data_IF_205628909232
#
_entry.id   IF_205628909232
#
_cell.length_a   1.000
_cell.length_b   1.000
_cell.length_c   1.000
_cell.angle_alpha   90.00
_cell.angle_beta   90.00
_cell.angle_gamma   90.00
#
_symmetry.space_group_name_H-M   'P 1'
#
loop_
_entity.id
_entity.type
_entity.pdbx_description
1 polymer ?
#
# COMPACT_ATOMS: atom_id res chain seq x y z
N UNK A 1 63.35 -8.04 2.14
CA UNK A 1 62.42 -7.80 1.80
C UNK A 1 61.98 -6.45 2.69
N UNK A 2 62.12 -5.18 2.09
CA UNK A 2 62.06 -3.95 2.64
C UNK A 2 60.64 -3.49 2.69
N UNK A 3 60.93 -2.49 4.03
CA UNK A 3 59.50 -2.04 4.73
C UNK A 3 58.66 -1.08 3.25
N UNK A 4 59.09 -0.51 2.72
CA UNK A 4 58.81 -0.04 1.18
C UNK A 4 58.74 -0.86 0.51
N UNK A 5 58.54 -1.90 0.44
CA UNK A 5 57.71 -2.93 -0.49
C UNK A 5 56.03 -3.16 0.10
N UNK A 6 56.38 -3.62 1.51
CA UNK A 6 55.58 -3.74 2.03
C UNK A 6 54.25 -2.23 2.27
N UNK A 7 54.82 -1.14 2.17
CA UNK A 7 54.32 -0.09 2.09
C UNK A 7 53.60 0.14 1.07
N UNK A 8 54.24 0.24 -0.41
CA UNK A 8 53.88 0.54 -1.19
C UNK A 8 52.55 -0.64 -1.80
N UNK A 9 52.47 -2.15 -1.12
CA UNK A 9 51.94 -3.08 -1.32
C UNK A 9 50.84 -2.87 -0.74
N UNK A 10 50.82 -2.12 0.74
CA UNK A 10 49.75 -1.75 1.63
C UNK A 10 48.87 -0.80 1.12
N UNK A 11 49.46 0.06 0.01
CA UNK A 11 48.84 1.58 -0.67
C UNK A 11 48.19 0.59 -1.48
N UNK A 12 48.70 0.03 -2.09
CA UNK A 12 48.25 -0.41 -3.75
C UNK A 12 47.02 -1.28 -3.19
N UNK A 13 47.04 -2.06 -2.25
CA UNK A 13 45.40 -2.63 -1.68
C UNK A 13 44.96 -1.76 -1.37
N UNK A 14 45.23 -0.56 -0.46
CA UNK A 14 44.08 0.00 0.49
C UNK A 14 43.53 1.00 -0.81
N UNK A 15 44.32 1.44 -1.44
CA UNK A 15 43.85 2.39 -2.68
C UNK A 15 43.26 1.71 -3.88
N UNK A 16 43.25 0.10 -3.98
CA UNK A 16 42.36 -0.63 -4.71
C UNK A 16 40.63 -0.97 -4.12
N UNK A 17 40.92 -1.26 -3.02
CA UNK A 17 39.69 -1.93 -2.30
C UNK A 17 38.93 -0.32 -2.10
N UNK A 18 39.27 0.92 -1.57
CA UNK A 18 38.64 1.97 -1.72
C UNK A 18 37.89 2.75 -3.18
N UNK A 19 38.75 2.06 -4.25
CA UNK A 19 38.26 2.29 -5.77
C UNK A 19 37.00 0.93 -5.98
N UNK A 20 36.86 -0.44 -5.11
CA UNK A 20 36.17 -0.82 -5.46
C UNK A 20 34.96 -0.25 -4.69
N UNK A 21 35.04 -0.05 -3.33
CA UNK A 21 34.43 0.29 -2.37
C UNK A 21 33.68 1.67 -3.26
N UNK A 22 34.19 2.42 -3.55
CA UNK A 22 33.49 3.53 -4.32
C UNK A 22 32.61 3.43 -5.90
N UNK A 23 32.69 2.29 -6.65
CA UNK A 23 32.35 2.02 -7.63
C UNK A 23 31.03 1.16 -7.14
N UNK A 24 31.44 0.08 -6.05
CA UNK A 24 30.21 -0.61 -5.66
C UNK A 24 29.20 0.37 -5.37
N UNK A 25 29.22 1.17 -4.59
CA UNK A 25 28.13 1.94 -3.69
C UNK A 25 28.13 2.80 -5.19
N UNK A 26 28.49 3.46 -5.91
CA UNK A 26 27.78 4.68 -7.06
C UNK A 26 26.76 3.43 -7.73
N UNK A 27 27.54 2.22 -8.42
CA UNK A 27 26.54 1.11 -8.39
C UNK A 27 25.45 0.94 -8.03
N UNK A 28 25.05 0.89 -6.96
CA UNK A 28 23.72 0.46 -5.51
C UNK A 28 23.49 1.61 -5.93
N UNK A 29 23.67 2.98 -5.90
CA UNK A 29 23.16 4.29 -5.48
C UNK A 29 22.53 4.71 -6.92
N UNK A 30 22.65 4.41 -8.16
CA UNK A 30 22.49 4.63 -9.39
C UNK A 30 20.86 3.24 -9.52
N UNK A 31 21.77 2.17 -9.27
CA UNK A 31 19.92 1.12 -9.34
C UNK A 31 19.14 1.52 -8.35
N UNK A 32 19.78 2.29 -7.38
CA UNK A 32 18.09 2.80 -6.41
C UNK A 32 17.39 3.62 -7.02
N UNK A 33 18.13 4.58 -7.47
CA UNK A 33 17.59 5.79 -8.10
C UNK A 33 16.64 5.08 -9.73
N UNK A 34 17.55 4.23 -10.16
CA UNK A 34 16.48 3.53 -11.45
C UNK A 34 15.74 3.27 -10.94
N UNK A 35 15.35 1.99 -9.91
CA UNK A 35 14.19 1.49 -8.94
C UNK A 35 12.96 2.72 -8.71
N UNK A 36 13.49 3.56 -7.61
CA UNK A 36 12.53 4.36 -7.78
C UNK A 36 11.71 5.49 -8.67
N UNK A 37 12.91 5.43 -9.63
CA UNK A 37 12.15 6.01 -10.82
C UNK A 37 11.32 5.20 -11.91
N UNK A 38 11.47 3.68 -11.64
CA UNK A 38 10.82 2.82 -12.81
C UNK A 38 9.24 2.73 -12.19
N UNK A 39 9.71 2.82 -10.33
CA UNK A 39 8.38 2.42 -9.62
C UNK A 39 7.22 3.48 -9.87
N UNK A 40 7.93 4.88 -9.80
CA UNK A 40 6.92 5.99 -9.31
C UNK A 40 6.75 6.30 -10.70
N UNK A 41 7.27 6.48 -11.68
CA UNK A 41 7.30 6.95 -13.13
C UNK A 41 6.48 6.23 -14.24
N UNK A 42 6.97 4.56 -13.76
CA UNK A 42 5.83 3.67 -14.73
C UNK A 42 4.79 3.46 -14.41
N UNK A 43 3.60 3.62 -15.07
CA UNK A 43 2.20 3.40 -14.79
C UNK A 43 2.74 2.05 -14.31
N UNK A 44 1.53 0.93 -13.04
CA UNK A 44 1.54 -0.05 -13.06
C UNK A 44 0.82 -1.00 -13.98
N UNK A 45 1.69 -1.39 -15.11
CA UNK A 45 1.02 -2.01 -16.02
C UNK A 45 1.05 -3.51 -15.83
N UNK A 46 1.22 -3.83 -14.71
CA UNK A 46 0.83 -5.16 -14.17
C UNK A 46 -0.17 -4.98 -13.43
N UNK A 47 -1.85 -4.89 -14.16
CA UNK A 47 -2.94 -5.88 -14.02
C UNK A 47 -2.32 -6.92 -14.96
N UNK A 48 -1.62 -8.06 -15.13
CA UNK A 48 -1.75 -8.81 -16.02
C UNK A 48 -3.25 -8.96 -16.99
N UNK A 49 -2.94 -8.48 -18.11
CA UNK A 49 -3.98 -9.26 -18.74
C UNK A 49 -4.01 -11.20 -18.92
N UNK A 50 -4.43 -11.46 -17.78
CA UNK A 50 -4.84 -12.78 -17.20
C UNK A 50 -6.17 -12.70 -18.10
N UNK A 51 -6.55 -12.25 -18.97
CA UNK A 51 -7.60 -12.48 -19.96
C UNK A 51 -8.97 -13.88 -19.85
N UNK A 52 -7.77 -14.54 -19.05
CA UNK A 52 -8.21 -16.06 -18.87
C UNK A 52 -9.05 -16.16 -17.31
N UNK A 53 -8.77 -15.43 -16.28
CA UNK A 53 -9.35 -15.16 -14.83
C UNK A 53 -10.43 -14.40 -14.73
N UNK A 54 -11.74 -15.43 -14.62
CA UNK A 54 -12.96 -14.59 -14.60
C UNK A 54 -13.36 -13.73 -13.00
N UNK A 55 -12.67 -13.63 -12.48
CA UNK A 55 -12.39 -12.89 -11.58
C UNK A 55 -11.58 -12.57 -10.66
N UNK A 56 -11.14 -11.56 -9.94
CA UNK A 56 -10.06 -10.60 -9.03
C UNK A 56 -10.51 -10.55 -7.67
N UNK A 57 -9.62 -10.68 -6.98
CA UNK A 57 -9.47 -10.60 -5.73
C UNK A 57 -9.45 -9.16 -5.13
N UNK A 58 -10.29 -8.64 -4.44
CA UNK A 58 -10.52 -7.37 -3.91
C UNK A 58 -9.83 -7.45 -2.45
N UNK A 59 -9.16 -6.62 -1.88
CA UNK A 59 -8.79 -6.43 -0.69
C UNK A 59 -9.49 -4.92 -0.16
N UNK A 60 -9.81 -4.91 0.47
CA UNK A 60 -10.68 -3.58 0.99
C UNK A 60 -10.27 -3.30 2.40
N UNK A 61 -9.84 -1.69 2.96
CA UNK A 61 -9.87 -1.32 4.70
C UNK A 61 -10.52 -1.07 4.81
N UNK A 62 -11.21 -1.31 5.90
CA UNK A 62 -12.54 -0.15 6.54
C UNK A 62 -12.03 0.01 7.90
N UNK A 63 -11.84 1.24 7.74
CA UNK A 63 -11.51 2.47 8.96
C UNK A 63 -12.51 2.85 9.33
N UNK A 64 -12.08 2.93 10.90
CA UNK A 64 -13.25 2.45 11.80
C UNK A 64 -13.98 3.88 11.68
N UNK A 65 -15.71 3.69 11.54
CA UNK A 65 -16.22 4.72 11.87
C UNK A 65 -17.49 4.96 10.54
N UNK A 66 -17.06 6.49 10.21
CA UNK A 66 -17.98 6.83 9.23
C UNK A 66 -16.98 6.74 7.83
N UNK A 67 -15.67 6.17 7.83
CA UNK A 67 -14.74 5.37 6.48
C UNK A 67 -15.07 3.48 6.37
N UNK A 68 -15.38 3.61 7.46
CA UNK A 68 -16.02 2.02 6.84
C UNK A 68 -17.58 1.73 6.14
N UNK A 69 -18.13 2.57 6.55
CA UNK A 69 -20.11 3.16 6.08
C UNK A 69 -19.17 3.45 4.89
N UNK A 70 -18.10 4.30 4.37
CA UNK A 70 -18.12 5.52 2.79
C UNK A 70 -17.47 3.50 2.34
N UNK A 71 -16.39 3.26 2.91
CA UNK A 71 -15.90 1.92 1.78
C UNK A 71 -16.99 0.82 1.69
N UNK A 72 -17.55 0.62 2.65
CA UNK A 72 -18.99 -0.39 2.37
C UNK A 72 -19.85 0.05 1.19
N UNK A 73 -19.89 1.43 1.04
CA UNK A 73 -20.96 2.06 0.15
C UNK A 73 -20.73 2.05 -1.03
N UNK A 74 -19.40 2.17 -1.02
CA UNK A 74 -18.63 1.42 -2.59
C UNK A 74 -18.63 0.52 -2.76
N UNK A 75 -18.09 -0.60 -2.14
CA UNK A 75 -17.97 -2.27 -2.48
C UNK A 75 -19.53 -2.82 -2.58
N UNK A 76 -20.29 -2.23 -1.85
CA UNK A 76 -21.89 -2.34 -2.14
C UNK A 76 -22.42 -2.15 -3.92
N UNK A 77 -21.88 -1.22 -4.25
CA UNK A 77 -22.03 -1.09 -5.46
C UNK A 77 -21.44 -1.88 -6.73
N UNK A 78 -20.07 -2.66 -6.31
CA UNK A 78 -19.16 -3.37 -7.09
C UNK A 78 -20.16 -4.71 -7.31
N UNK A 79 -19.95 -5.74 -8.28
CA UNK A 79 -20.14 -6.88 -8.63
C UNK A 79 -19.42 -7.84 -8.23
N UNK A 80 -19.92 -8.53 -7.07
CA UNK A 80 -19.34 -9.37 -6.29
C UNK A 80 -19.17 -11.12 -7.15
N UNK A 81 -19.41 -11.27 -8.38
CA UNK A 81 -19.22 -12.33 -9.08
C UNK A 81 -17.68 -12.08 -10.21
N UNK A 82 -17.36 -11.24 -10.22
CA UNK A 82 -16.00 -10.13 -11.21
C UNK A 82 -15.13 -10.19 -9.65
N UNK A 83 -15.30 -9.81 -8.68
CA UNK A 83 -14.26 -9.48 -7.61
C UNK A 83 -14.24 -10.93 -6.46
N UNK A 84 -14.12 -11.53 -6.68
CA UNK A 84 -14.10 -12.76 -5.37
C UNK A 84 -12.36 -13.69 -5.87
N UNK A 85 -12.21 -13.34 -4.49
CA UNK A 85 -12.66 -13.21 -3.52
C UNK A 85 -12.53 -12.19 -3.12
N UNK A 86 -13.16 -11.47 -1.74
CA UNK A 86 -13.33 -10.29 -1.31
C UNK A 86 -12.31 -10.26 0.17
N UNK A 87 -11.41 -10.18 0.62
CA UNK A 87 -10.28 -9.66 2.08
C UNK A 87 -10.60 -8.25 2.13
N UNK A 88 -11.34 -8.12 3.99
CA UNK A 88 -11.84 -7.12 4.27
C UNK A 88 -10.86 -7.18 5.37
N UNK A 89 -9.86 -5.89 5.73
CA UNK A 89 -9.10 -5.64 6.33
C UNK A 89 -9.44 -4.82 7.25
N UNK A 90 -9.97 -4.89 8.96
CA UNK A 90 -10.31 -4.22 9.84
C UNK A 90 -9.55 -3.98 10.91
N UNK A 91 -9.49 -2.89 11.54
CA UNK A 91 -8.35 -1.85 12.42
C UNK A 91 -9.26 -2.80 13.88
N UNK A 92 -7.99 -3.39 14.51
CA UNK A 92 -8.30 -3.83 15.82
C UNK A 92 -9.00 -3.44 16.91
N UNK A 93 -9.64 -3.72 17.15
CA UNK A 93 -11.26 -3.43 18.52
C UNK A 93 -12.15 -2.93 17.68
N UNK A 94 -12.55 -3.40 16.33
CA UNK A 94 -13.59 -2.31 15.30
C UNK A 94 -14.60 -3.67 14.86
N UNK A 95 -15.21 -4.19 15.96
CA UNK A 95 -16.27 -5.32 15.69
C UNK A 95 -16.89 -5.07 15.07
N UNK A 96 -17.76 -3.56 14.72
CA UNK A 96 -18.69 -2.86 14.35
C UNK A 96 -18.36 -3.04 12.86
N UNK A 97 -17.55 -2.76 12.57
CA UNK A 97 -16.83 -2.97 11.08
C UNK A 97 -17.14 -4.07 10.33
N UNK A 98 -16.56 -5.35 11.37
CA UNK A 98 -16.76 -6.76 10.73
C UNK A 98 -18.25 -7.16 10.99
N UNK A 99 -19.04 -6.85 11.60
CA UNK A 99 -20.52 -7.10 11.24
C UNK A 99 -20.75 -6.42 10.48
N UNK A 100 -20.95 -5.22 10.07
CA UNK A 100 -20.91 -4.57 8.84
C UNK A 100 -21.29 -5.06 7.42
N UNK A 101 -19.34 -5.53 7.27
CA UNK A 101 -19.00 -5.89 6.29
C UNK A 101 -19.62 -8.03 6.23
N UNK A 102 -19.40 -8.68 6.89
CA UNK A 102 -20.86 -10.06 7.24
C UNK A 102 -22.33 -9.58 6.80
N UNK A 103 -22.76 -8.45 7.13
CA UNK A 103 -24.35 -8.23 6.78
C UNK A 103 -24.12 -7.79 5.66
N UNK A 104 -22.94 -7.42 4.58
CA UNK A 104 -23.20 -6.74 3.14
C UNK A 104 -23.06 -8.08 2.52
N UNK A 105 -22.04 -8.91 2.94
CA UNK A 105 -21.63 -10.15 1.93
C UNK A 105 -22.83 -11.12 2.26
N UNK A 106 -24.12 -11.07 3.68
CA UNK A 106 -25.06 -11.91 3.20
C UNK A 106 -25.91 -11.41 2.43
N UNK A 107 -26.22 -10.07 2.77
CA UNK A 107 -27.15 -9.09 1.26
C UNK A 107 -26.82 -9.60 0.08
N UNK A 108 -25.36 -9.69 -0.86
CA UNK A 108 -25.38 -9.71 -1.41
C UNK A 108 -25.30 -10.99 -1.98
N UNK A 109 -24.56 -11.78 -1.22
CA UNK A 109 -24.17 -13.27 -1.76
C UNK A 109 -24.93 -14.31 -0.43
N UNK A 110 -25.90 -14.26 -0.11
CA UNK A 110 -26.53 -15.28 0.66
C UNK A 110 -25.79 -16.82 0.08
N UNK A 111 -25.05 -17.39 1.75
CA UNK A 111 -24.73 -18.72 0.90
C UNK A 111 -23.49 -18.92 -0.22
N UNK A 112 -23.19 -18.27 -0.60
CA UNK A 112 -21.96 -18.34 -1.58
C UNK A 112 -21.31 -17.47 -1.94
N UNK A 113 -20.72 -16.49 -0.46
CA UNK A 113 -20.02 -15.53 -0.32
C UNK A 113 -18.26 -15.84 -0.27
N UNK A 114 -17.68 -16.24 -0.95
CA UNK A 114 -15.99 -16.28 -0.45
C UNK A 114 -15.46 -14.70 -0.12
N UNK A 115 -15.53 -14.79 1.38
CA UNK A 115 -14.50 -13.61 1.36
C UNK A 115 -13.85 -13.72 3.09
N UNK A 116 -12.84 -13.14 3.45
CA UNK A 116 -12.12 -13.51 4.40
C UNK A 116 -12.11 -12.18 5.54
N UNK A 117 -12.01 -11.70 6.65
CA UNK A 117 -11.68 -10.93 7.32
C UNK A 117 -10.49 -10.68 8.00
N UNK A 118 -9.74 -9.93 8.24
CA UNK A 118 -8.26 -9.79 8.93
C UNK A 118 -8.33 -9.04 9.72
N UNK A 119 -7.41 -8.70 11.17
CA UNK A 119 -7.75 -7.73 11.96
C UNK A 119 -6.22 -7.57 11.66
N UNK A 120 -5.72 -6.33 11.27
CA UNK A 120 -4.94 -5.25 11.49
C UNK A 120 -4.56 -4.40 13.18
N UNK A 121 -3.67 -4.31 13.39
CA UNK A 121 -3.33 -3.34 14.65
C UNK A 121 -3.59 -1.74 14.13
N UNK A 122 -3.69 -1.35 14.93
CA UNK A 122 -4.24 0.27 15.05
C UNK A 122 -2.69 0.75 14.90
N UNK A 123 -1.98 2.04 14.12
CA UNK A 123 -1.25 2.52 14.09
C UNK A 123 -1.24 3.44 14.88
N UNK A 124 -1.87 3.94 15.39
CA UNK A 124 -2.32 5.13 16.74
C UNK A 124 -3.88 4.86 17.35
N UNK A 125 -3.86 4.36 18.33
CA UNK A 125 -4.74 4.16 19.51
C UNK A 125 -5.07 5.42 19.92
N UNK A 126 -6.70 5.55 20.23
CA UNK A 126 -7.56 6.96 20.40
C UNK A 126 -6.69 7.63 21.77
N UNK A 127 -6.48 8.59 22.10
CA UNK A 127 -5.89 9.32 23.52
C UNK A 127 -4.79 9.24 23.79
N UNK A 128 -3.68 8.30 22.10
CA UNK A 128 -2.61 8.41 22.57
C UNK A 128 -1.43 9.50 22.26
N UNK A 129 -0.35 10.00 23.03
CA UNK A 129 0.64 10.88 22.50
C UNK A 129 1.13 10.80 21.17
N UNK A 130 1.35 11.82 20.65
CA UNK A 130 2.05 12.02 19.12
C UNK A 130 3.47 11.28 19.11
N UNK A 131 4.19 10.97 20.18
CA UNK A 131 5.77 10.71 20.86
C UNK A 131 5.51 9.31 20.91
N UNK A 132 4.57 8.74 21.40
CA UNK A 132 4.28 7.16 21.08
C UNK A 132 3.89 6.32 19.84
N UNK A 133 3.16 7.64 19.08
CA UNK A 133 2.30 7.22 17.73
C UNK A 133 3.40 6.28 16.29
N UNK A 134 4.94 7.05 16.41
CA UNK A 134 5.68 5.79 15.52
C UNK A 134 5.85 4.72 15.99
N UNK A 135 6.20 4.15 16.95
CA UNK A 135 5.87 3.05 17.96
C UNK A 135 5.08 1.79 17.23
N UNK A 136 3.30 2.46 17.71
CA UNK A 136 2.29 1.59 17.11
C UNK A 136 2.25 1.73 15.63
N UNK A 137 2.80 2.71 15.03
CA UNK A 137 2.60 2.61 13.61
C UNK A 137 3.45 1.72 13.08
N UNK A 138 5.29 1.46 13.84
CA UNK A 138 5.78 0.45 13.16
C UNK A 138 5.34 -1.06 13.13
N UNK A 139 4.66 -0.86 14.78
CA UNK A 139 4.03 -2.19 14.97
C UNK A 139 3.07 -2.72 13.73
N UNK A 140 2.30 -1.46 13.21
CA UNK A 140 1.35 -1.88 11.86
C UNK A 140 1.95 -2.39 10.95
N UNK A 141 2.99 -1.49 11.00
CA UNK A 141 3.72 -1.43 9.42
C UNK A 141 4.52 -3.26 9.59
N UNK A 142 4.77 -3.79 10.99
CA UNK A 142 5.78 -5.06 10.59
C UNK A 142 4.64 -6.18 10.67
N UNK A 143 3.18 -6.00 11.07
CA UNK A 143 2.10 -6.80 11.01
C UNK A 143 1.67 -6.78 9.31
N UNK A 144 1.61 -5.74 8.62
CA UNK A 144 1.72 -5.34 7.05
C UNK A 144 2.97 -6.50 6.40
N UNK A 145 3.98 -5.92 6.77
CA UNK A 145 4.72 -6.38 5.92
C UNK A 145 5.09 -8.35 6.14
N UNK A 146 4.41 -9.04 7.27
CA UNK A 146 3.94 -10.40 7.22
C UNK A 146 3.08 -10.68 6.87
N UNK A 147 2.19 -9.82 6.58
CA UNK A 147 0.81 -10.51 5.95
C UNK A 147 0.58 -10.08 4.13
N UNK A 148 1.68 -9.00 4.05
CA UNK A 148 1.40 -9.18 2.45
C UNK A 148 2.51 -9.37 1.46
N UNK A 149 4.06 -9.33 2.54
CA UNK A 149 5.29 -9.40 2.06
C UNK A 149 5.66 -11.13 1.83
N UNK A 150 5.13 -11.60 3.30
CA UNK A 150 5.63 -13.30 2.99
C UNK A 150 4.58 -13.96 2.06
N UNK A 151 3.58 -14.01 1.75
CA UNK A 151 3.26 -14.56 0.71
C UNK A 151 3.50 -14.18 -0.80
N UNK A 152 3.71 -12.79 -1.06
CA UNK A 152 4.16 -12.67 -2.27
C UNK A 152 6.06 -13.22 -2.43
N UNK A 153 6.75 -13.36 -0.96
CA UNK A 153 8.46 -14.05 -1.40
C UNK A 153 7.72 -15.70 -1.16
N UNK A 154 6.78 -15.90 -0.75
CA UNK A 154 6.71 -17.64 -0.28
C UNK A 154 6.09 -18.44 -1.57
N UNK A 155 4.88 -17.42 -1.91
CA UNK A 155 4.64 -18.16 -3.03
C UNK A 155 3.62 -17.74 -4.11
N UNK A 156 4.84 -16.29 -4.34
CA UNK A 156 5.16 -15.80 -5.61
C UNK A 156 3.87 -15.21 -5.57
N UNK A 157 2.55 -15.28 -5.19
CA UNK A 157 1.31 -14.70 -5.38
C UNK A 157 0.97 -12.98 -4.69
N UNK A 158 0.44 -12.24 -5.27
CA UNK A 158 -0.06 -11.23 -4.64
C UNK A 158 -1.45 -11.42 -3.80
N UNK A 159 -1.25 -10.60 -2.40
CA UNK A 159 -2.21 -10.60 -1.39
C UNK A 159 -3.71 -10.65 -2.03
N UNK A 160 -4.00 -9.95 -3.07
CA UNK A 160 -4.93 -9.21 -3.60
C UNK A 160 -4.36 -8.62 -5.39
N UNK A 161 -5.20 -8.68 -5.77
CA UNK A 161 -5.31 -8.16 -7.04
C UNK A 161 -5.45 -6.33 -7.04
N UNK A 162 -6.54 -6.25 -6.37
CA UNK A 162 -6.73 -4.89 -6.21
C UNK A 162 -6.66 -4.39 -4.60
N UNK A 163 -5.94 -3.45 -4.01
CA UNK A 163 -6.37 -2.48 -2.27
C UNK A 163 -6.97 -1.18 -2.80
N UNK A 164 -8.17 -1.83 -2.12
CA UNK A 164 -9.45 -0.60 -2.17
C UNK A 164 -9.12 0.16 -0.63
N UNK A 165 -8.74 1.20 -0.79
CA UNK A 165 -8.26 2.20 0.54
C UNK A 165 -9.31 3.44 1.09
N UNK A 166 -9.52 4.07 1.64
CA UNK A 166 -10.19 5.49 2.47
C UNK A 166 -9.59 5.57 3.55
N UNK A 167 -9.24 6.75 3.75
CA UNK A 167 -9.26 8.07 5.14
C UNK A 167 -8.24 7.41 6.20
N UNK A 168 -8.00 6.61 7.26
CA UNK A 168 -7.23 6.64 8.21
C UNK A 168 -5.64 6.59 7.94
N UNK A 169 -5.16 7.22 8.80
CA UNK A 169 -3.33 6.62 9.05
C UNK A 169 -3.31 5.45 8.97
N UNK A 170 -3.75 4.18 9.96
CA UNK A 170 -3.98 2.99 9.67
C UNK A 170 -3.44 2.36 8.31
N UNK A 171 -3.80 3.06 7.25
CA UNK A 171 -3.86 1.99 6.30
C UNK A 171 -3.29 2.71 5.28
N UNK A 172 -2.14 3.74 5.59
CA UNK A 172 -0.89 4.58 5.01
C UNK A 172 0.24 3.08 5.50
N UNK A 173 0.18 2.30 5.80
CA UNK A 173 1.41 0.85 5.92
C UNK A 173 0.83 0.08 5.34
N UNK A 174 -0.47 -0.27 4.59
CA UNK A 174 -0.79 -0.71 3.86
C UNK A 174 -0.53 -0.58 2.27
N UNK A 175 -0.29 1.02 2.04
CA UNK A 175 0.34 1.52 1.03
C UNK A 175 1.84 1.36 0.62
N UNK A 176 2.38 1.65 2.12
CA UNK A 176 3.69 1.39 1.73
C UNK A 176 4.50 0.11 1.70
N UNK A 177 3.83 -1.14 2.29
CA UNK A 177 4.23 -2.10 2.20
C UNK A 177 3.68 -2.95 0.66
N UNK A 178 2.56 -2.23 0.00
CA UNK A 178 2.63 -2.60 -1.74
C UNK A 178 3.11 -1.80 -2.27
N UNK A 179 4.45 -0.57 -1.88
CA UNK A 179 5.54 0.10 -2.70
C UNK A 179 6.41 -0.56 -2.24
N UNK A 180 7.16 -1.11 -1.40
CA UNK A 180 8.21 -1.57 -0.69
C UNK A 180 7.87 -3.40 -1.40
N UNK A 181 7.10 -3.92 -1.16
CA UNK A 181 7.28 -5.12 -2.24
C UNK A 181 7.06 -5.04 -4.06
N UNK A 182 6.61 -3.44 -4.19
CA UNK A 182 7.00 -3.59 -5.76
C UNK A 182 8.51 -2.90 -6.04
N UNK A 183 8.69 -2.38 -5.17
CA UNK A 183 10.47 -1.73 -5.13
C UNK A 183 11.21 -2.85 -5.09
N UNK A 184 10.82 -3.97 -4.25
CA UNK A 184 11.99 -5.75 -4.38
C UNK A 184 11.24 -6.27 -5.31
N UNK A 185 10.25 -5.85 -6.57
CA UNK A 185 10.06 -7.40 -7.48
C UNK A 185 8.78 -8.06 -7.23
N UNK A 186 8.53 -7.76 -5.66
CA UNK A 186 7.77 -8.67 -5.42
C UNK A 186 6.47 -8.64 -6.07
N UNK A 187 5.48 -9.46 -5.86
CA UNK A 187 3.79 -9.43 -6.04
C UNK A 187 3.12 -8.05 -5.09
N UNK A 188 2.54 -7.53 -5.81
CA UNK A 188 1.94 -6.42 -5.05
C UNK A 188 0.31 -6.07 -5.81
N UNK A 189 -0.24 -5.81 -4.91
CA UNK A 189 -1.96 -5.23 -5.40
C UNK A 189 -1.63 -3.88 -6.27
N UNK A 190 -2.53 -3.69 -6.93
CA UNK A 190 -2.88 -2.51 -7.80
C UNK A 190 -3.69 -1.89 -6.66
N UNK A 191 -3.39 0.10 -6.47
CA UNK A 191 -3.77 0.25 -4.95
C UNK A 191 -4.33 1.49 -5.61
N UNK A 192 -5.54 1.00 -4.83
CA UNK A 192 -6.81 2.28 -5.08
C UNK A 192 -7.12 3.14 -4.14
N UNK A 193 -7.05 4.33 -3.95
CA UNK A 193 -7.09 5.22 -3.02
C UNK A 193 -8.14 6.10 -3.02
N UNK A 194 -9.42 6.06 -2.38
CA UNK A 194 -10.44 6.96 -2.44
C UNK A 194 -10.15 7.70 -1.28
N UNK A 195 -10.42 8.82 -1.59
CA UNK A 195 -10.24 10.30 -0.38
C UNK A 195 -11.67 10.67 0.26
N UNK A 196 -11.70 10.44 1.31
CA UNK A 196 -12.83 10.60 2.32
C UNK A 196 -13.92 11.66 2.17
N UNK A 197 -15.28 11.17 2.02
CA UNK A 197 -16.05 12.03 1.48
C UNK A 197 -16.54 13.60 2.50
N UNK A 198 -16.04 13.14 3.71
CA UNK A 198 -15.61 14.32 4.79
C UNK A 198 -15.10 16.00 4.59
N UNK A 199 -13.69 15.09 3.17
CA UNK A 199 -12.81 16.39 2.79
C UNK A 199 -13.32 17.16 1.27
N UNK A 200 -13.96 18.01 2.11
CA UNK A 200 -14.27 18.95 1.06
C UNK A 200 -12.75 20.18 0.33
N UNK A 201 -12.64 20.66 1.49
CA UNK A 201 -11.25 21.95 0.70
C UNK A 201 -10.08 21.47 0.58
N UNK A 202 -10.00 19.89 1.53
CA UNK A 202 -8.89 19.70 1.53
C UNK A 202 -7.85 18.46 1.56
N UNK A 203 -7.08 18.02 1.20
CA UNK A 203 -6.55 16.10 1.29
C UNK A 203 -6.25 16.08 2.69
N UNK A 204 -6.86 14.85 3.11
CA UNK A 204 -6.61 14.25 4.30
C UNK A 204 -4.57 13.99 4.46
N UNK A 205 -4.11 14.55 5.61
CA UNK A 205 -2.67 14.17 6.07
C UNK A 205 -2.25 12.83 5.10
N UNK A 206 -3.28 11.46 5.75
CA UNK A 206 -3.31 10.17 4.63
C UNK A 206 -2.98 10.05 3.54
N UNK A 207 -4.12 11.12 3.19
CA UNK A 207 -4.53 10.87 1.43
C UNK A 207 -3.21 11.63 1.10
N UNK A 208 -2.53 12.87 1.33
CA UNK A 208 -1.48 13.82 1.00
C UNK A 208 -0.24 12.44 0.98
N UNK A 209 0.16 11.95 1.61
CA UNK A 209 1.30 11.07 2.58
C UNK A 209 1.41 9.44 1.26
N UNK A 210 -0.61 9.28 0.27
CA UNK A 210 -0.56 7.65 -0.17
C UNK A 210 -0.27 8.77 -1.54
N UNK A 211 -0.85 9.78 -1.50
CA UNK A 211 -0.79 10.29 -3.15
C UNK A 211 0.31 9.63 -4.64
N UNK A 212 1.65 9.64 -4.09
CA UNK A 212 2.76 9.59 -4.86
C UNK A 212 2.68 7.94 -4.65
N UNK A 213 1.99 7.29 -4.13
CA UNK A 213 2.15 5.96 -3.81
C UNK A 213 1.00 5.23 -4.97
N UNK A 214 0.05 5.96 -5.13
CA UNK A 214 -1.64 4.91 -5.15
C UNK A 214 -1.50 4.91 -6.65
N UNK A 215 -2.23 3.97 -7.49
CA UNK A 215 -1.80 3.99 -9.22
C UNK A 215 -3.06 4.65 -9.09
N UNK A 216 -4.15 4.51 -8.39
CA UNK A 216 -5.78 5.34 -8.83
C UNK A 216 -5.96 6.08 -7.20
N UNK A 217 -5.84 7.63 -7.64
CA UNK A 217 -5.72 8.53 -6.33
C UNK A 217 -6.85 9.04 -6.68
N UNK A 218 -8.78 8.89 -6.33
CA UNK A 218 -9.86 9.29 -6.22
C UNK A 218 -9.90 10.29 -5.41
N UNK A 219 -10.94 11.45 -6.20
CA UNK A 219 -11.53 12.21 -5.34
C UNK A 219 -12.40 12.69 -5.57
N UNK A 220 -13.65 12.94 -4.49
CA UNK A 220 -15.30 13.15 -4.36
C UNK A 220 -15.94 14.57 -4.80
N UNK A 221 -14.34 15.78 -4.40
CA UNK A 221 -14.96 17.13 -4.79
C UNK A 221 -13.65 17.60 -5.85
N UNK A 222 -14.50 18.55 -6.52
CA UNK A 222 -13.96 19.12 -8.36
C UNK A 222 -12.50 20.01 -7.66
N UNK A 223 -12.52 20.86 -6.29
CA UNK A 223 -11.91 21.78 -5.60
C UNK A 223 -10.32 21.01 -5.39
N UNK A 224 -10.39 19.58 -5.50
CA UNK A 224 -9.35 18.86 -4.84
C UNK A 224 -8.44 18.27 -5.98
N UNK A 225 -9.41 18.49 -7.38
CA UNK A 225 -8.59 18.06 -8.48
C UNK A 225 -7.51 18.82 -8.57
N UNK A 226 -7.30 20.24 -8.17
CA UNK A 226 -6.28 21.19 -8.49
C UNK A 226 -5.00 21.28 -7.16
N UNK A 227 -4.07 20.57 -7.77
CA UNK A 227 -2.79 21.13 -6.65
C UNK A 227 -1.76 20.21 -7.55
N UNK A 228 -0.28 20.70 -7.68
CA UNK A 228 0.79 20.59 -8.44
C UNK A 228 0.99 19.70 -8.10
N UNK A 229 1.81 18.07 -9.04
CA UNK A 229 2.87 17.59 -8.70
C UNK A 229 2.37 15.74 -9.09
N UNK A 230 3.31 15.12 -8.80
CA UNK A 230 3.11 13.90 -9.59
C UNK A 230 1.50 13.05 -8.87
N UNK A 231 1.08 12.11 -9.48
CA UNK A 231 0.13 11.58 -9.31
C UNK A 231 -1.70 12.31 -9.41
N UNK A 232 -2.29 13.28 -10.67
CA UNK A 232 -2.82 13.56 -10.60
C UNK A 232 -4.19 12.95 -10.23
N UNK A 233 -5.27 13.51 -8.97
CA UNK A 233 -6.29 13.59 -8.40
C UNK A 233 -7.39 13.00 -9.78
N UNK A 234 -8.08 12.49 -9.73
CA UNK A 234 -9.49 11.93 -10.68
C UNK A 234 -10.48 12.00 -9.84
N UNK A 235 -10.97 13.02 -10.34
CA UNK A 235 -12.34 13.74 -9.84
C UNK A 235 -13.47 12.44 -10.46
N UNK A 236 -13.99 12.08 -9.58
CA UNK A 236 -15.41 10.81 -10.00
C UNK A 236 -16.53 11.57 -9.29
N UNK A 237 -16.87 12.39 -8.92
CA UNK A 237 -18.04 13.34 -8.61
C UNK A 237 -18.43 11.97 -7.25
N UNK A 238 -19.42 12.50 -6.31
CA UNK A 238 -19.57 11.59 -5.25
C UNK A 238 -20.02 9.91 -5.11
N UNK A 239 -18.71 9.13 -4.65
CA UNK A 239 -18.91 7.66 -4.84
C UNK A 239 -19.76 7.55 -3.53
N UNK A 240 -19.99 7.85 -2.83
CA UNK A 240 -20.76 7.41 -1.80
C UNK A 240 -22.00 8.43 -0.54
#
# INVERSE_FOLDING_TARGET
>A
MLLSEALTLAWVTTRSLFIYIFFLSLSTYLFVLYRLYSVFCTPHAKLQNNLGRPTRSLAVFLGSGGHTSEALALVSSLDFDKYSPRTYIISEGDSLSAKKAVALEKLKKPGNSEYRILTMPRARKVHQSLASTPLTALGSLIWTLRFMTLPAILSKKSFADVLLINGPGTSVALVLVAYFNRFWWLESPRVIYVESFARVNSLSLSGKLVRPLADRFLVQWPNLVQTDGLGTPQYRGRLV
#
